data_IF_236596140915
#
_entry.id   IF_236596140915
#
_cell.length_a   1.000
_cell.length_b   1.000
_cell.length_c   1.000
_cell.angle_alpha   90.00
_cell.angle_beta   90.00
_cell.angle_gamma   90.00
#
_symmetry.space_group_name_H-M   'P 1'
#
loop_
_entity.id
_entity.type
_entity.pdbx_description
1 polymer ?
#
# COMPACT_ATOMS: atom_id res chain seq x y z
N UNK A 1 71.00 15.61 22.81
CA UNK A 1 69.48 15.81 23.12
C UNK A 1 68.58 15.63 21.64
N UNK A 2 67.96 14.08 21.56
CA UNK A 2 67.54 13.61 20.66
C UNK A 2 65.99 14.13 20.81
N UNK A 3 65.54 14.64 20.03
CA UNK A 3 64.12 15.07 20.20
C UNK A 3 63.20 14.10 19.36
N UNK A 4 62.32 13.08 20.19
CA UNK A 4 61.09 12.53 19.63
C UNK A 4 59.87 13.00 19.34
N UNK A 5 59.78 13.33 18.21
CA UNK A 5 58.04 13.82 17.41
C UNK A 5 57.80 12.85 17.40
N UNK A 6 56.98 11.90 18.37
CA UNK A 6 55.73 11.73 18.64
C UNK A 6 54.27 12.01 17.29
N UNK A 7 54.17 11.55 16.24
CA UNK A 7 52.82 11.78 15.59
C UNK A 7 52.17 11.20 15.56
N UNK A 8 50.89 11.68 16.30
CA UNK A 8 49.39 10.68 16.69
C UNK A 8 48.68 11.47 15.09
N UNK A 9 48.40 9.60 14.63
CA UNK A 9 47.75 9.52 13.64
C UNK A 9 46.53 9.94 14.31
N UNK A 10 45.92 10.12 13.53
CA UNK A 10 43.75 10.23 14.14
C UNK A 10 43.49 9.67 13.49
N UNK A 11 42.99 8.68 13.59
CA UNK A 11 42.32 7.60 13.02
C UNK A 11 40.29 8.32 12.58
N UNK A 12 40.04 8.77 11.48
CA UNK A 12 39.09 9.08 11.43
C UNK A 12 37.99 7.90 10.63
N UNK A 13 37.06 8.08 12.43
CA UNK A 13 35.88 6.80 12.24
C UNK A 13 34.98 7.62 11.18
N UNK A 14 34.93 7.46 9.74
CA UNK A 14 33.95 7.67 9.12
C UNK A 14 32.03 6.48 9.73
N UNK A 15 31.59 7.14 10.42
CA UNK A 15 30.59 6.74 10.62
C UNK A 15 29.30 6.64 9.40
N UNK A 16 29.30 5.24 9.12
CA UNK A 16 28.56 5.09 7.53
C UNK A 16 27.16 5.24 8.42
N UNK A 17 26.03 6.20 7.94
CA UNK A 17 25.01 6.17 8.42
C UNK A 17 24.52 4.40 8.14
N UNK A 18 24.07 4.23 9.44
CA UNK A 18 23.36 2.60 8.59
C UNK A 18 22.52 3.55 7.51
N UNK A 19 21.89 3.10 6.82
CA UNK A 19 20.27 3.36 6.13
C UNK A 19 19.30 2.65 6.65
N UNK A 20 18.42 2.72 7.47
CA UNK A 20 17.13 1.67 7.90
C UNK A 20 16.76 0.84 7.05
N UNK A 21 16.44 -0.41 7.08
CA UNK A 21 16.21 -1.66 6.51
C UNK A 21 14.55 -0.92 6.41
N UNK A 22 14.35 -0.60 5.09
CA UNK A 22 12.63 -0.78 4.50
C UNK A 22 12.05 -1.90 5.35
N UNK A 23 10.45 -1.56 5.48
CA UNK A 23 9.58 -2.86 5.90
C UNK A 23 8.80 -2.48 5.15
N UNK A 24 8.00 -3.98 5.33
CA UNK A 24 6.57 -3.96 4.20
C UNK A 24 5.56 -4.59 4.77
N UNK A 25 4.23 -4.34 5.03
CA UNK A 25 3.51 -4.90 5.55
C UNK A 25 2.23 -5.47 4.96
N UNK A 26 1.95 -7.22 4.79
CA UNK A 26 1.33 -7.30 4.50
C UNK A 26 -0.12 -7.49 4.43
N UNK A 27 -1.10 -7.07 4.09
CA UNK A 27 -2.42 -7.20 4.93
C UNK A 27 -3.11 -8.61 4.42
N UNK A 28 -3.97 -8.78 5.12
CA UNK A 28 -5.30 -10.18 4.93
C UNK A 28 -4.74 -10.88 3.68
N UNK A 29 -4.89 -11.67 3.43
CA UNK A 29 -4.98 -12.78 2.17
C UNK A 29 -3.58 -13.39 1.67
N UNK A 30 -2.45 -12.82 2.49
CA UNK A 30 -1.05 -13.45 2.21
C UNK A 30 -0.48 -13.05 1.49
N UNK A 31 0.67 -12.84 1.71
CA UNK A 31 1.80 -12.54 0.47
C UNK A 31 1.65 -12.65 -0.78
N UNK A 32 1.35 -14.19 -1.19
CA UNK A 32 1.09 -14.62 -2.81
C UNK A 32 -0.39 -15.09 -2.87
N UNK A 33 -0.84 -13.80 -2.77
CA UNK A 33 -2.65 -13.85 -3.08
C UNK A 33 -2.65 -13.74 -4.63
N UNK A 34 -1.98 -13.65 -5.45
CA UNK A 34 -2.07 -13.43 -6.69
C UNK A 34 -2.58 -12.07 -7.25
N UNK A 35 -2.45 -11.30 -6.87
CA UNK A 35 -2.92 -10.12 -6.84
C UNK A 35 -2.83 -8.83 -6.32
N UNK A 36 -2.97 -8.37 -5.07
CA UNK A 36 -2.72 -7.11 -4.72
C UNK A 36 -1.26 -7.14 -3.78
N UNK A 37 -1.16 -7.91 -2.73
CA UNK A 37 -0.06 -8.19 -1.96
C UNK A 37 1.53 -8.91 -2.37
N UNK A 38 0.79 -9.51 -3.60
CA UNK A 38 2.08 -9.98 -4.55
C UNK A 38 2.68 -8.62 -5.54
N UNK A 39 1.83 -8.17 -6.27
CA UNK A 39 2.17 -7.31 -6.68
C UNK A 39 3.22 -5.91 -5.81
N UNK A 40 2.79 -5.60 -4.47
CA UNK A 40 3.53 -5.02 -3.41
C UNK A 40 5.11 -5.71 -3.38
N UNK A 41 5.14 -6.90 -3.11
CA UNK A 41 6.05 -7.58 -2.84
C UNK A 41 6.74 -7.84 -4.02
N UNK A 42 6.41 -8.18 -5.33
CA UNK A 42 7.47 -7.83 -6.75
C UNK A 42 7.78 -6.68 -6.59
N UNK A 43 7.28 -5.62 -6.60
CA UNK A 43 7.95 -4.13 -6.23
C UNK A 43 8.93 -3.85 -5.40
N UNK A 44 8.79 -4.45 -3.98
CA UNK A 44 9.56 -4.86 -3.07
C UNK A 44 11.33 -5.38 -3.59
N UNK A 45 10.84 -6.38 -4.23
CA UNK A 45 11.75 -7.70 -4.18
C UNK A 45 12.69 -6.54 -5.60
N UNK A 46 11.81 -6.41 -6.57
CA UNK A 46 12.84 -5.69 -7.89
C UNK A 46 13.32 -4.57 -7.01
N UNK A 47 12.98 -3.81 -6.42
CA UNK A 47 14.26 -2.50 -5.45
C UNK A 47 15.06 -3.08 -4.89
N UNK A 48 15.12 -4.52 -4.33
CA UNK A 48 16.14 -5.07 -3.61
C UNK A 48 17.13 -5.92 -4.91
N UNK A 49 16.53 -5.93 -5.88
CA UNK A 49 17.42 -6.77 -7.07
C UNK A 49 18.22 -5.68 -7.31
N UNK A 50 17.61 -4.65 -8.00
CA UNK A 50 18.38 -3.34 -8.45
C UNK A 50 19.24 -2.74 -7.40
N UNK A 51 18.87 -2.51 -6.09
CA UNK A 51 20.15 -1.65 -4.98
C UNK A 51 20.71 -2.51 -5.01
N UNK A 52 20.67 -3.63 -4.48
CA UNK A 52 21.69 -4.29 -3.45
C UNK A 52 20.92 -4.61 -2.00
N UNK A 53 20.03 -3.63 -1.81
CA UNK A 53 19.28 -3.36 -0.78
C UNK A 53 18.75 -4.73 0.03
N UNK A 54 18.36 -4.76 1.36
CA UNK A 54 17.25 -5.70 1.70
C UNK A 54 15.78 -4.35 2.57
N UNK A 55 14.72 -5.63 2.94
CA UNK A 55 13.67 -5.40 3.32
C UNK A 55 13.42 -6.16 4.50
N UNK A 56 12.25 -5.72 5.52
CA UNK A 56 11.78 -6.58 6.49
C UNK A 56 10.57 -6.37 5.89
N UNK A 57 9.81 -8.04 6.13
CA UNK A 57 8.30 -8.60 6.12
C UNK A 57 7.68 -8.98 7.04
N UNK A 58 6.40 -8.44 6.74
CA UNK A 58 4.85 -9.46 7.83
C UNK A 58 4.17 -9.81 7.19
N UNK A 59 3.29 -10.64 7.08
CA UNK A 59 2.04 -11.50 6.70
C UNK A 59 1.05 -10.75 7.45
N UNK A 60 -0.06 -10.81 8.08
CA UNK A 60 -1.26 -10.40 8.84
C UNK A 60 -2.07 -11.35 8.88
N UNK A 61 -2.17 -12.08 10.03
CA UNK A 61 -2.97 -12.82 10.03
C UNK A 61 -4.21 -12.49 10.72
N UNK A 62 -4.54 -11.05 11.08
CA UNK A 62 -5.72 -10.44 11.54
C UNK A 62 -5.66 -9.29 11.80
N UNK A 63 -7.10 -8.50 11.74
CA UNK A 63 -7.04 -7.44 11.34
C UNK A 63 -6.42 -6.50 12.31
N UNK A 64 -6.26 -7.24 14.08
CA UNK A 64 -5.85 -6.28 15.38
C UNK A 64 -4.51 -6.44 15.15
N UNK A 65 -3.54 -6.93 14.66
CA UNK A 65 -2.12 -7.03 14.11
C UNK A 65 -1.56 -5.49 13.77
N UNK A 66 -2.76 -5.10 12.79
CA UNK A 66 -2.26 -3.85 12.43
C UNK A 66 -1.08 -2.59 12.66
N UNK A 67 -1.79 -2.90 13.91
CA UNK A 67 -1.08 -1.42 14.81
C UNK A 67 -0.23 -2.28 15.56
N UNK A 68 0.01 -3.53 15.93
CA UNK A 68 1.05 -3.69 16.33
C UNK A 68 2.11 -3.66 15.33
N UNK A 69 2.27 -4.46 14.10
CA UNK A 69 2.97 -4.54 12.89
C UNK A 69 3.88 -2.95 12.97
N UNK A 70 2.91 -2.33 13.01
CA UNK A 70 3.21 -0.49 12.18
C UNK A 70 4.43 -0.30 13.92
N UNK A 71 3.75 -0.24 14.81
CA UNK A 71 4.78 0.06 16.02
C UNK A 71 6.15 -0.89 16.24
N UNK A 72 6.17 -1.82 15.92
CA UNK A 72 7.09 -3.11 15.92
C UNK A 72 8.27 -2.82 14.81
N UNK A 73 7.72 -2.45 13.59
CA UNK A 73 8.67 -1.99 13.19
C UNK A 73 9.33 -0.37 12.87
N UNK A 74 8.70 0.17 13.38
CA UNK A 74 9.00 1.65 13.98
C UNK A 74 9.98 1.55 14.75
N UNK A 75 9.82 0.61 15.92
CA UNK A 75 10.52 0.82 17.20
C UNK A 75 11.80 -0.04 16.66
N UNK A 76 11.67 -0.85 15.93
CA UNK A 76 13.10 -1.50 15.40
C UNK A 76 13.62 -0.57 14.03
N UNK A 77 13.23 0.28 13.96
CA UNK A 77 14.14 1.48 13.15
C UNK A 77 14.02 1.29 11.95
N UNK A 78 12.93 0.60 11.18
CA UNK A 78 12.59 0.59 10.05
C UNK A 78 12.21 1.85 9.17
N UNK A 79 12.99 2.01 8.00
CA UNK A 79 12.23 3.09 7.33
C UNK A 79 12.86 2.80 6.26
N UNK A 80 12.12 3.46 5.00
CA UNK A 80 10.03 3.40 5.32
C UNK A 80 9.43 2.37 5.49
N UNK A 81 8.46 2.31 5.73
CA UNK A 81 7.60 1.33 6.09
C UNK A 81 6.55 1.46 5.38
N UNK A 82 6.21 0.36 4.75
CA UNK A 82 4.97 0.31 3.38
C UNK A 82 4.05 -0.45 3.76
N UNK A 83 3.16 -0.34 3.56
CA UNK A 83 1.73 -0.87 3.78
C UNK A 83 0.94 -0.88 2.93
N UNK A 84 0.62 -2.03 2.25
CA UNK A 84 -0.29 -3.15 1.37
C UNK A 84 -1.94 -2.49 1.88
N UNK A 85 -2.40 -1.88 1.70
CA UNK A 85 -3.99 -1.74 1.25
C UNK A 85 -4.48 -0.09 2.57
N UNK A 86 -5.36 -0.28 2.15
CA UNK A 86 -6.46 0.98 2.61
C UNK A 86 -7.04 1.11 4.05
N UNK A 87 -6.91 -0.77 4.12
CA UNK A 87 -7.32 -1.16 5.75
C UNK A 87 -6.24 -0.25 7.03
N UNK A 88 -4.68 -0.20 6.39
CA UNK A 88 -3.97 0.26 7.41
C UNK A 88 -4.19 1.70 7.96
N UNK A 89 -5.09 2.95 7.34
CA UNK A 89 -5.84 3.73 7.38
C UNK A 89 -5.61 4.41 8.97
N UNK A 90 -6.82 3.62 9.56
CA UNK A 90 -6.95 4.03 10.99
C UNK A 90 -5.93 3.80 11.94
N UNK A 91 -5.27 2.48 11.80
CA UNK A 91 -3.92 2.00 12.54
C UNK A 91 -3.15 3.47 12.29
N UNK A 92 -2.77 3.52 11.14
CA UNK A 92 -1.69 4.18 10.79
C UNK A 92 -1.64 5.98 11.34
N UNK A 93 -3.14 6.03 11.69
CA UNK A 93 -3.16 7.47 11.50
C UNK A 93 -3.03 7.53 13.22
N UNK A 94 -2.92 6.51 14.38
CA UNK A 94 -2.80 6.42 15.60
C UNK A 94 -1.27 6.26 16.04
N UNK A 95 -0.47 5.35 14.98
CA UNK A 95 1.01 5.32 15.17
C UNK A 95 2.13 6.18 14.87
N UNK A 96 1.52 6.48 13.31
CA UNK A 96 2.31 7.68 12.71
C UNK A 96 3.21 9.27 13.78
N UNK A 97 1.92 9.59 14.60
CA UNK A 97 2.44 10.74 15.42
C UNK A 97 3.08 10.13 16.50
N UNK A 98 3.33 9.15 16.61
CA UNK A 98 4.22 8.53 17.53
C UNK A 98 5.84 7.97 17.20
N UNK A 99 5.97 8.50 15.87
CA UNK A 99 7.29 7.98 15.50
C UNK A 99 7.43 9.36 14.27
N UNK A 100 7.79 10.44 14.27
CA UNK A 100 8.04 11.31 13.42
C UNK A 100 8.91 11.41 12.73
N UNK A 101 9.68 11.15 12.98
CA UNK A 101 11.21 10.34 12.49
C UNK A 101 10.77 9.24 11.18
N UNK A 102 9.91 8.20 11.54
CA UNK A 102 9.81 7.40 10.78
C UNK A 102 8.90 7.51 9.35
N UNK A 103 9.36 7.28 7.95
CA UNK A 103 8.48 7.47 7.33
C UNK A 103 7.73 6.78 6.67
N UNK A 104 6.30 6.61 6.60
CA UNK A 104 5.42 5.77 5.97
C UNK A 104 4.81 6.10 4.51
N UNK A 105 4.61 4.67 4.29
CA UNK A 105 3.75 4.92 2.62
C UNK A 105 2.41 4.00 2.98
N UNK A 106 0.82 4.05 2.21
CA UNK A 106 0.27 3.35 2.24
C UNK A 106 -0.37 3.44 1.00
N UNK A 107 -0.54 2.24 0.47
CA UNK A 107 -1.39 2.05 -0.71
C UNK A 107 -3.16 1.82 -0.56
N UNK A 108 -3.39 2.20 -1.38
CA UNK A 108 -4.65 2.88 -1.88
C UNK A 108 -5.24 3.61 -0.84
N UNK A 109 -4.68 4.59 0.18
CA UNK A 109 -4.87 5.19 0.82
C UNK A 109 -4.42 6.77 0.40
N UNK A 110 -5.54 7.95 -0.07
CA UNK A 110 -4.79 8.97 -0.49
C UNK A 110 -5.46 10.64 0.38
N UNK A 111 -6.18 10.22 1.76
CA UNK A 111 -6.88 11.03 1.97
C UNK A 111 -6.37 11.30 3.49
N UNK A 112 -5.22 10.43 3.91
CA UNK A 112 -4.51 11.02 4.88
C UNK A 112 -3.47 11.94 4.70
N UNK A 113 -3.37 12.99 5.42
CA UNK A 113 -2.24 13.80 5.67
C UNK A 113 -1.74 14.45 6.94
N UNK A 114 -0.27 13.76 6.78
CA UNK A 114 0.43 13.58 7.49
C UNK A 114 1.85 14.19 7.22
N UNK A 115 2.85 14.43 8.18
CA UNK A 115 3.95 14.90 7.66
C UNK A 115 5.04 14.13 7.78
N UNK A 116 4.72 12.78 8.20
CA UNK A 116 5.54 11.44 7.63
C UNK A 116 4.81 10.11 7.17
N UNK A 117 3.99 10.84 6.56
CA UNK A 117 3.15 9.63 5.82
C UNK A 117 2.51 9.96 3.83
N UNK A 118 2.80 9.67 3.33
CA UNK A 118 2.77 9.29 2.01
C UNK A 118 1.57 7.98 1.35
N UNK A 119 0.44 8.83 0.83
CA UNK A 119 -0.32 8.37 0.44
C UNK A 119 -0.22 7.77 -1.26
N UNK A 120 -0.60 6.71 -1.41
CA UNK A 120 -0.61 6.17 -2.23
C UNK A 120 -1.94 6.02 -2.91
N UNK A 121 -2.51 6.53 -4.13
CA UNK A 121 -3.58 6.30 -4.55
C UNK A 121 -3.63 6.08 -6.34
N UNK A 122 -4.88 5.58 -6.37
CA UNK A 122 -4.61 5.24 -8.14
C UNK A 122 -6.49 6.00 -9.26
N UNK A 123 -6.23 6.22 -9.92
CA UNK A 123 -7.27 6.27 -10.83
C UNK A 123 -8.24 5.19 -11.02
N UNK A 124 -8.95 4.31 -10.13
CA UNK A 124 -9.95 2.89 -10.26
C UNK A 124 -11.06 3.27 -11.24
N UNK A 125 -11.53 4.26 -10.95
CA UNK A 125 -12.70 4.35 -11.99
C UNK A 125 -12.32 4.38 -13.49
N UNK A 126 -11.21 5.22 -14.25
CA UNK A 126 -10.74 5.08 -15.27
C UNK A 126 -10.47 3.95 -15.92
N UNK A 127 -9.68 3.00 -15.11
CA UNK A 127 -10.00 1.39 -14.88
C UNK A 127 -11.03 0.34 -15.51
N UNK A 128 -11.65 1.06 -14.05
CA UNK A 128 -13.25 0.75 -14.02
C UNK A 128 -13.85 0.51 -15.47
N UNK A 129 -13.91 2.26 -15.84
CA UNK A 129 -15.08 2.76 -16.66
C UNK A 129 -14.35 1.69 -18.18
N UNK A 130 -12.88 1.65 -18.60
CA UNK A 130 -12.87 0.84 -19.65
C UNK A 130 -13.62 -0.52 -19.27
N UNK A 131 -13.65 -1.36 -18.05
CA UNK A 131 -13.85 -2.92 -18.01
C UNK A 131 -15.46 -2.48 -18.48
N UNK A 132 -16.03 -1.34 -17.61
CA UNK A 132 -17.73 -1.35 -17.77
C UNK A 132 -18.13 -1.10 -19.15
N UNK A 133 -17.16 -0.53 -20.14
CA UNK A 133 -17.53 -0.76 -21.56
C UNK A 133 -17.36 -1.85 -22.26
N UNK A 134 -16.71 -2.65 -22.08
CA UNK A 134 -16.43 -4.31 -22.69
C UNK A 134 -17.11 -5.18 -21.93
N UNK A 135 -17.86 -5.07 -20.74
CA UNK A 135 -19.10 -5.79 -20.33
C UNK A 135 -20.21 -5.34 -20.96
N UNK A 136 -20.26 -3.80 -21.27
CA UNK A 136 -21.79 -3.97 -22.08
C UNK A 136 -21.48 -4.38 -23.39
N UNK A 137 -20.45 -3.84 -23.86
CA UNK A 137 -20.45 -5.16 -25.51
C UNK A 137 -20.39 -6.30 -25.61
N UNK A 138 -19.90 -7.36 -24.42
CA UNK A 138 -20.40 -8.77 -24.46
C UNK A 138 -21.29 -9.07 -24.04
N UNK A 139 -22.25 -8.13 -22.59
CA UNK A 139 -23.67 -8.69 -22.75
C UNK A 139 -24.76 -8.67 -23.42
N UNK A 140 -25.44 -10.11 -23.79
CA UNK A 140 -26.36 -10.27 -24.91
C UNK A 140 -27.58 -9.62 -24.49
N UNK A 141 -28.04 -9.37 -23.24
CA UNK A 141 -28.87 -9.43 -21.92
C UNK A 141 -29.02 -7.64 -21.98
N UNK A 142 -28.33 -6.66 -22.27
CA UNK A 142 -28.14 -5.50 -21.84
C UNK A 142 -28.07 -5.60 -20.06
N UNK A 143 -27.95 -6.65 -19.77
CA UNK A 143 -27.61 -6.76 -18.05
C UNK A 143 -26.41 -6.93 -17.66
N UNK A 144 -25.37 -5.81 -16.83
CA UNK A 144 -24.19 -6.14 -16.43
C UNK A 144 -24.27 -6.37 -14.88
N UNK A 145 -23.48 -6.93 -14.42
CA UNK A 145 -23.07 -6.59 -12.77
C UNK A 145 -21.56 -6.36 -12.26
N UNK A 146 -21.84 -5.75 -11.27
CA UNK A 146 -20.78 -5.38 -9.80
C UNK A 146 -21.18 -6.03 -8.91
N UNK A 147 -19.48 -6.35 -8.51
CA UNK A 147 -19.43 -6.96 -6.74
C UNK A 147 -18.27 -5.99 -6.62
N UNK A 148 -18.80 -5.60 -5.46
CA UNK A 148 -17.63 -4.39 -4.70
C UNK A 148 -17.54 -5.12 -3.49
N UNK A 149 -16.80 -5.34 -2.83
CA UNK A 149 -16.22 -5.38 -1.29
C UNK A 149 -16.49 -4.66 0.09
N UNK A 150 -16.48 -3.75 -0.06
CA UNK A 150 -17.13 -2.92 1.31
C UNK A 150 -17.07 -1.68 0.77
N UNK A 151 -18.14 -0.98 1.31
CA UNK A 151 -19.27 -0.26 0.71
C UNK A 151 -18.31 0.80 1.38
N UNK A 152 -17.74 1.71 0.81
CA UNK A 152 -16.99 2.63 1.33
C UNK A 152 -16.53 3.40 0.09
N UNK A 153 -15.86 4.68 -0.02
CA UNK A 153 -15.92 5.51 -1.28
C UNK A 153 -14.84 5.10 -1.90
N UNK A 154 -13.57 4.59 -1.76
CA UNK A 154 -12.71 3.56 -2.64
C UNK A 154 -13.65 2.76 -3.63
N UNK A 155 -14.23 1.61 -2.83
CA UNK A 155 -14.56 0.79 -3.48
C UNK A 155 -16.44 1.39 -4.51
N UNK A 156 -16.97 2.34 -4.30
CA UNK A 156 -17.71 3.65 -4.68
C UNK A 156 -17.50 3.80 -6.35
N UNK A 157 -15.99 4.12 -6.30
CA UNK A 157 -15.02 4.82 -7.15
C UNK A 157 -14.95 3.95 -8.23
N UNK A 158 -14.53 2.55 -8.17
CA UNK A 158 -14.69 1.04 -9.37
C UNK A 158 -16.05 1.08 -9.55
N UNK A 159 -17.08 1.37 -8.66
CA UNK A 159 -18.82 1.06 -9.39
C UNK A 159 -19.32 2.32 -10.22
N UNK A 160 -18.99 3.43 -9.89
CA UNK A 160 -19.59 4.54 -10.60
C UNK A 160 -18.59 4.89 -11.84
N UNK A 161 -17.26 4.23 -12.14
CA UNK A 161 -16.64 4.53 -13.06
C UNK A 161 -16.78 3.17 -14.31
N UNK A 162 -17.01 1.94 -13.53
CA UNK A 162 -17.42 0.58 -13.86
C UNK A 162 -19.28 1.24 -14.89
N UNK A 163 -19.88 1.52 -14.33
CA UNK A 163 -21.70 1.78 -14.55
C UNK A 163 -20.90 3.35 -15.29
N UNK A 164 -20.75 4.04 -15.77
CA UNK A 164 -20.30 5.33 -16.51
C UNK A 164 -19.84 4.73 -17.77
N UNK A 165 -19.37 3.57 -17.76
CA UNK A 165 -18.56 3.19 -18.78
C UNK A 165 -19.72 2.22 -19.51
N UNK A 166 -20.48 1.25 -19.02
CA UNK A 166 -21.42 0.46 -19.30
C UNK A 166 -22.15 1.57 -20.46
N UNK A 167 -23.14 2.31 -19.27
CA UNK A 167 -23.79 3.77 -20.14
C UNK A 167 -23.34 4.26 -21.31
N UNK A 168 -21.97 4.48 -21.26
CA UNK A 168 -21.60 5.12 -22.48
C UNK A 168 -21.49 4.10 -23.33
N UNK A 169 -21.31 2.95 -23.70
CA UNK A 169 -21.91 2.01 -24.62
C UNK A 169 -22.89 1.58 -25.00
N UNK A 170 -24.06 1.42 -23.63
CA UNK A 170 -25.57 1.31 -24.18
C UNK A 170 -26.11 1.78 -22.83
N UNK A 171 -26.47 3.23 -23.08
CA UNK A 171 -27.47 3.79 -22.62
C UNK A 171 -28.69 3.25 -21.90
N UNK A 172 -29.29 2.44 -21.85
CA UNK A 172 -30.55 1.75 -21.85
C UNK A 172 -29.90 0.12 -21.23
N UNK A 173 -28.42 0.02 -21.20
CA UNK A 173 -27.98 -1.54 -20.10
C UNK A 173 -28.64 -1.13 -18.58
N UNK A 174 -28.64 -2.04 -18.08
CA UNK A 174 -29.13 -2.81 -15.94
C UNK A 174 -27.68 -2.91 -15.69
N UNK A 175 -27.48 -1.78 -14.89
CA UNK A 175 -26.38 -2.01 -14.03
C UNK A 175 -26.77 -2.68 -12.42
N UNK A 176 -26.54 -4.19 -12.18
CA UNK A 176 -26.77 -4.68 -11.30
C UNK A 176 -25.67 -4.68 -9.93
N UNK A 177 -25.47 -3.67 -8.57
CA UNK A 177 -24.83 -3.47 -7.87
C UNK A 177 -24.63 -4.18 -6.91
N UNK A 178 -24.07 -4.86 -6.14
CA UNK A 178 -23.56 -5.63 -4.95
C UNK A 178 -22.61 -4.93 -3.95
N UNK A 179 -22.47 -5.39 -3.01
CA UNK A 179 -21.28 -5.30 -2.05
C UNK A 179 -21.62 -6.49 -0.92
N UNK A 180 -20.26 -7.15 -0.80
CA UNK A 180 -19.81 -8.50 0.31
C UNK A 180 -20.32 -8.23 1.24
N UNK A 181 -19.74 -7.00 1.65
CA UNK A 181 -19.34 -6.66 3.27
C UNK A 181 -19.22 -5.84 3.58
N UNK A 182 -18.96 -5.43 5.00
CA UNK A 182 -18.87 -4.30 5.81
C UNK A 182 -17.55 -4.07 6.36
N UNK A 183 -16.62 -5.25 6.06
CA UNK A 183 -15.38 -5.29 7.04
C UNK A 183 -14.11 -5.53 5.54
N UNK A 184 -12.61 -4.86 5.70
CA UNK A 184 -11.74 -5.55 4.55
C UNK A 184 -11.54 -6.62 4.12
N UNK A 185 -12.08 -7.84 5.32
CA UNK A 185 -11.91 -9.63 5.02
C UNK A 185 -13.03 -9.84 4.03
N UNK A 186 -13.96 -9.15 3.83
CA UNK A 186 -14.93 -9.79 2.65
C UNK A 186 -14.52 -10.95 1.86
#
# INVERSE_FOLDING_TARGET
MKSILSSAAAVAISASAAVADPAIIFDLGGKFDKSFNESAFTGAQRWADETGGSFREIELQNEAQREQALRRFAEAGSNPIVMAGFAFADALSKVAPDYPDTKFAVIDVNWLSMPNVRGIGFNEHEGSYLVGMLAAQASKTGTVGFVGGMDIPLIRRFGCGYAQGVKAVNPNATVIANMTGTTPAA
#
